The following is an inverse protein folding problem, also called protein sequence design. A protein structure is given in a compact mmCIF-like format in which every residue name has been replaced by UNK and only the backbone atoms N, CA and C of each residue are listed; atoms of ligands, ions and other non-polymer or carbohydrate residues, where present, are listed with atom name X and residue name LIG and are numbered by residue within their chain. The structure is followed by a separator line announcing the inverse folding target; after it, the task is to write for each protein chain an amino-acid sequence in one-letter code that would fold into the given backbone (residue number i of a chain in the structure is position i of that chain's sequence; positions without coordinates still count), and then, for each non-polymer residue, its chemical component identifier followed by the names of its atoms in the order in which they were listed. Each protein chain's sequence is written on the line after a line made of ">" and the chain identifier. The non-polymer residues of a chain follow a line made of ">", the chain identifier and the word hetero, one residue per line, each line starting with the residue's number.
data_IF_712643110627
#
_entry.id   IF_712643110627
#
_cell.length_a   1.000
_cell.length_b   1.000
_cell.length_c   1.000
_cell.angle_alpha   90.00
_cell.angle_beta   90.00
_cell.angle_gamma   90.00
#
_symmetry.space_group_name_H-M   'P 1'
#
loop_
_entity.id
_entity.type
_entity.pdbx_description
1 polymer ?
#
# COMPACT_ATOMS: atom_id res chain seq x y z
N UNK A 1 4.98 -5.34 -18.10
CA UNK A 1 4.61 -5.02 -16.31
C UNK A 1 6.02 -3.69 -15.96
N UNK A 2 4.78 -2.84 -15.13
CA UNK A 2 5.63 -1.18 -15.15
C UNK A 2 5.33 -0.97 -13.22
N UNK A 3 6.68 -1.39 -12.64
CA UNK A 3 6.55 -0.97 -11.27
C UNK A 3 6.65 -0.17 -10.93
N UNK A 4 6.16 0.23 -9.77
CA UNK A 4 6.38 1.09 -8.54
C UNK A 4 6.50 1.23 -7.35
N UNK A 5 7.67 1.70 -6.88
CA UNK A 5 8.01 1.79 -6.02
C UNK A 5 6.57 2.91 -4.99
N UNK A 6 6.15 2.66 -3.85
CA UNK A 6 5.04 3.43 -3.48
C UNK A 6 4.67 3.19 -2.00
N UNK A 7 5.43 4.83 -1.65
CA UNK A 7 5.88 4.98 0.24
C UNK A 7 4.42 5.54 0.66
N UNK A 8 4.28 5.43 2.14
CA UNK A 8 2.42 5.66 2.52
C UNK A 8 2.63 5.73 4.15
N UNK A 9 2.39 7.22 4.87
CA UNK A 9 2.80 7.03 6.17
C UNK A 9 1.76 7.48 6.85
N UNK A 10 1.30 6.95 7.95
CA UNK A 10 0.45 8.17 9.09
C UNK A 10 0.61 9.21 8.66
N UNK A 11 -0.85 9.69 8.35
CA UNK A 11 -1.90 10.73 7.89
C UNK A 11 -1.84 11.65 9.30
N UNK A 12 -2.65 13.13 9.02
CA UNK A 12 -2.53 13.67 10.23
C UNK A 12 -4.15 13.33 11.42
N UNK A 13 -4.57 12.34 10.65
CA UNK A 13 -5.97 11.72 11.24
C UNK A 13 -5.58 10.42 11.98
N UNK A 14 -4.22 9.98 12.53
CA UNK A 14 -3.99 8.83 12.72
C UNK A 14 -3.88 9.02 14.06
N UNK A 15 -4.59 8.33 14.90
CA UNK A 15 -4.46 8.05 16.66
C UNK A 15 -3.44 7.28 16.84
N UNK A 16 -3.42 8.06 18.29
CA UNK A 16 -2.29 7.21 19.12
C UNK A 16 -2.31 5.98 18.78
N UNK A 17 -1.51 5.13 19.00
CA UNK A 17 -1.27 3.46 18.92
C UNK A 17 -0.93 3.02 17.48
N UNK A 18 -0.82 1.34 17.24
CA UNK A 18 -0.52 1.01 15.82
C UNK A 18 -1.83 0.95 14.68
N UNK A 19 -1.86 0.32 14.08
CA UNK A 19 -2.56 -0.09 12.80
C UNK A 19 -3.70 -0.62 13.46
N UNK A 20 -3.48 -1.54 14.05
CA UNK A 20 -4.73 -2.48 13.86
C UNK A 20 -5.62 -1.56 15.41
N UNK A 21 -5.24 -0.34 16.06
CA UNK A 21 -6.11 0.10 16.73
C UNK A 21 -6.55 1.45 16.09
N UNK A 22 -6.28 1.49 14.76
CA UNK A 22 -7.06 2.82 13.94
C UNK A 22 -8.44 2.72 13.65
N UNK A 23 -9.16 3.66 13.99
CA UNK A 23 -10.91 3.20 13.85
C UNK A 23 -10.48 2.85 12.09
N UNK A 24 -11.71 2.09 11.20
CA UNK A 24 -11.56 1.20 9.98
C UNK A 24 -10.56 0.67 9.75
N UNK A 25 -9.79 0.28 10.38
CA UNK A 25 -8.79 -0.99 9.78
C UNK A 25 -9.59 -2.09 9.15
N UNK A 26 -10.32 -2.98 9.47
CA UNK A 26 -11.00 -3.49 8.41
C UNK A 26 -11.56 -3.13 7.15
N UNK A 27 -12.42 -2.14 6.91
CA UNK A 27 -12.46 -1.74 6.02
C UNK A 27 -11.11 -1.33 4.41
N UNK A 28 -10.43 -0.63 5.79
CA UNK A 28 -8.86 -0.14 4.81
C UNK A 28 -8.14 -1.93 4.35
N UNK A 29 -8.42 -2.58 5.36
CA UNK A 29 -7.61 -4.35 4.92
C UNK A 29 -8.36 -5.01 3.74
N UNK A 30 -9.84 -4.54 3.81
CA UNK A 30 -10.48 -5.25 2.57
C UNK A 30 -10.41 -4.48 1.03
N UNK A 31 -10.52 -3.21 1.33
CA UNK A 31 -9.79 -2.43 0.36
C UNK A 31 -8.33 -2.47 -0.04
N UNK A 32 -7.40 -2.95 0.67
CA UNK A 32 -6.25 -3.17 0.45
C UNK A 32 -5.42 -4.93 -0.15
N UNK A 33 -6.56 -5.99 0.56
CA UNK A 33 -7.14 -7.15 -0.48
C UNK A 33 -7.48 -6.79 -1.80
N UNK A 34 -8.30 -6.10 -2.06
CA UNK A 34 -8.93 -5.77 -3.08
C UNK A 34 -7.93 -5.44 -4.42
N UNK A 35 -6.98 -4.10 -4.24
CA UNK A 35 -6.21 -4.04 -5.08
C UNK A 35 -5.09 -5.34 -5.35
N UNK A 36 -5.06 -5.71 -4.52
CA UNK A 36 -4.27 -6.98 -4.42
C UNK A 36 -5.28 -8.42 -5.63
N UNK A 37 -6.19 -8.47 -5.44
CA UNK A 37 -6.45 -9.55 -6.04
C UNK A 37 -6.87 -8.85 -7.80
N UNK A 38 -7.10 -7.66 -8.12
CA UNK A 38 -7.13 -6.72 -9.05
C UNK A 38 -5.76 -6.81 -9.85
N UNK A 39 -4.74 -6.97 -8.96
CA UNK A 39 -3.26 -7.24 -9.64
C UNK A 39 -2.52 -5.75 -9.77
N UNK A 40 -3.05 -4.92 -8.95
CA UNK A 40 -2.81 -3.24 -8.76
C UNK A 40 -1.45 -3.69 -8.11
N UNK A 41 -1.70 -4.02 -6.64
CA UNK A 41 -0.71 -4.12 -5.60
C UNK A 41 0.04 -5.43 -5.47
N UNK A 42 1.39 -5.91 -5.87
CA UNK A 42 1.87 -7.09 -6.14
C UNK A 42 2.41 -7.87 -4.46
N UNK A 43 3.22 -6.16 -3.83
CA UNK A 43 3.30 -6.80 -2.47
C UNK A 43 2.84 -5.45 -1.56
N UNK A 44 2.80 -5.34 -0.29
CA UNK A 44 2.90 -4.34 0.55
C UNK A 44 3.26 -4.89 2.08
N UNK A 45 3.51 -4.02 2.48
CA UNK A 45 3.93 -4.30 4.25
C UNK A 45 4.44 -3.05 5.14
N UNK A 46 4.07 -2.67 6.39
CA UNK A 46 5.02 -1.96 6.97
C UNK A 46 6.48 -2.10 6.85
N UNK A 47 6.98 -0.82 6.98
CA UNK A 47 8.75 -1.42 7.08
C UNK A 47 8.56 -1.37 8.69
N UNK A 48 9.62 -2.51 9.21
CA UNK A 48 9.71 -2.86 10.23
C UNK A 48 10.06 -2.39 11.22
N UNK A 49 9.20 -2.13 12.36
CA UNK A 49 9.25 -0.83 13.69
C UNK A 49 8.42 -0.34 13.89
N UNK A 50 7.77 -0.22 12.37
CA UNK A 50 6.71 0.87 12.88
C UNK A 50 5.12 0.62 12.97
N UNK A 51 4.85 -0.39 12.97
CA UNK A 51 3.40 -0.96 12.71
C UNK A 51 3.20 -0.53 14.56
N UNK A 52 3.77 -0.48 15.23
CA UNK A 52 3.38 -0.06 16.76
C UNK A 52 3.29 1.24 16.90
N UNK A 53 3.12 2.46 15.86
CA UNK A 53 2.61 3.45 16.40
C UNK A 53 2.83 3.80 14.56
N UNK A 54 3.56 5.35 14.56
CA UNK A 54 2.86 5.86 12.89
C UNK A 54 3.64 5.08 12.22
N UNK A 55 2.53 4.51 11.33
CA UNK A 55 2.85 3.45 10.50
C UNK A 55 3.53 4.44 9.20
N UNK A 56 4.75 2.80 8.39
CA UNK A 56 5.35 3.68 7.43
C UNK A 56 4.90 2.40 6.46
N UNK A 57 5.07 2.71 5.26
CA UNK A 57 4.52 1.50 4.52
C UNK A 57 5.28 1.61 3.29
N UNK A 58 5.25 0.15 2.55
CA UNK A 58 6.07 0.03 1.09
C UNK A 58 5.28 -0.86 0.34
N UNK A 59 4.49 -0.03 -0.91
CA UNK A 59 3.71 -1.16 -1.91
C UNK A 59 4.58 -0.98 -2.80
N UNK A 60 4.29 -2.20 -3.75
CA UNK A 60 5.01 -2.59 -5.14
C UNK A 60 4.11 -3.02 -5.97
N UNK A 61 3.68 -1.53 -6.55
CA UNK A 61 2.47 -1.36 -7.85
C UNK A 61 3.16 -1.91 -8.96
N UNK A 62 2.18 -3.07 -9.71
CA UNK A 62 2.61 -2.98 -11.09
C UNK A 62 0.94 -2.18 -12.19
N UNK A 63 1.20 -0.95 -12.63
CA UNK A 63 -0.02 0.27 -13.55
C UNK A 63 1.21 1.00 -14.54
N UNK A 64 0.60 1.06 -15.35
CA UNK A 64 0.82 1.97 -16.80
C UNK A 64 1.03 3.12 -16.74
N UNK A 65 0.48 3.87 -15.64
CA UNK A 65 0.67 5.48 -15.19
C UNK A 65 0.83 5.58 -14.03
N UNK A 66 1.29 6.46 -13.29
CA UNK A 66 1.67 6.65 -11.67
C UNK A 66 -0.09 6.96 -11.48
N UNK A 67 -0.85 7.77 -12.52
CA UNK A 67 -2.18 8.28 -12.24
C UNK A 67 -2.94 7.18 -11.55
N UNK A 68 -3.18 6.30 -12.00
CA UNK A 68 -3.68 5.12 -11.94
C UNK A 68 -3.09 4.72 -10.33
N UNK A 69 -2.44 4.91 -9.92
CA UNK A 69 -2.12 4.53 -8.80
C UNK A 69 -2.66 5.83 -7.79
N UNK A 70 -2.22 6.68 -8.27
CA UNK A 70 -3.23 7.73 -7.32
C UNK A 70 -4.17 7.64 -7.04
N UNK A 71 -4.80 7.44 -8.38
CA UNK A 71 -6.76 7.66 -8.41
C UNK A 71 -6.80 6.15 -7.22
N UNK A 72 -6.49 5.04 -7.57
CA UNK A 72 -6.88 3.63 -6.81
C UNK A 72 -6.81 4.01 -5.50
N UNK A 73 -5.56 4.28 -5.03
CA UNK A 73 -5.03 4.54 -3.32
C UNK A 73 -5.99 5.79 -3.25
N UNK A 74 -6.49 6.81 -3.61
CA UNK A 74 -7.70 7.89 -2.76
C UNK A 74 -8.93 7.29 -2.66
N UNK A 75 -9.06 6.22 -3.22
CA UNK A 75 -10.21 5.35 -2.71
C UNK A 75 -10.21 4.45 -1.14
N UNK A 76 -9.06 4.61 -1.37
CA UNK A 76 -8.82 4.00 0.61
C UNK A 76 -9.46 4.53 1.47
N UNK A 77 -10.17 3.63 2.01
CA UNK A 77 -11.81 4.54 3.92
C UNK A 77 -9.92 5.49 4.45
N UNK A 78 -8.79 4.89 4.59
CA UNK A 78 -7.67 5.16 5.57
C UNK A 78 -7.16 6.48 4.61
N UNK A 79 -7.13 6.73 3.35
CA UNK A 79 -6.86 8.30 2.49
C UNK A 79 -7.62 8.98 2.38
N UNK A 80 -9.16 8.70 2.48
CA UNK A 80 -10.24 9.50 2.15
C UNK A 80 -10.31 10.43 3.65
N UNK A 81 -10.05 9.42 5.00
CA UNK A 81 -10.69 10.01 6.39
C UNK A 81 -9.16 10.44 6.81
N UNK A 82 -7.96 10.91 5.88
CA UNK A 82 -6.79 11.15 6.65
C UNK A 82 -5.39 10.30 7.25
N UNK A 83 -5.79 9.52 7.31
CA UNK A 83 -5.46 8.29 8.57
C UNK A 83 -4.08 7.75 7.83
N UNK A 84 -3.81 7.56 6.71
CA UNK A 84 -2.54 7.00 5.79
C UNK A 84 -2.58 8.24 4.53
N UNK A 85 -1.26 8.69 4.03
CA UNK A 85 -0.70 9.14 2.97
C UNK A 85 0.21 8.94 2.15
N UNK A 86 -0.38 8.95 1.12
CA UNK A 86 1.00 7.99 0.13
C UNK A 86 1.55 9.26 -0.62
N UNK A 87 3.02 9.16 -0.16
CA UNK A 87 4.29 10.15 0.04
C UNK A 87 5.09 10.60 -1.24
N UNK A 88 5.25 9.16 -1.92
CA UNK A 88 6.31 9.11 -3.30
C UNK A 88 5.68 7.79 -4.04
N UNK A 89 5.78 7.59 -5.44
CA UNK A 89 4.95 6.93 -6.16
C UNK A 89 6.18 7.37 -6.81
N UNK A 90 7.60 6.13 -7.10
CA UNK A 90 8.31 6.22 -7.73
C UNK A 90 8.34 5.16 -9.08
N UNK A 91 9.05 4.61 -10.34
CA UNK A 91 9.16 3.59 -11.16
C UNK A 91 10.47 2.97 -10.49
N UNK A 92 10.18 2.00 -10.68
CA UNK A 92 11.12 0.64 -10.10
C UNK A 92 11.42 -0.16 -11.01
N UNK A 93 13.01 -0.60 -11.07
CA UNK A 93 12.83 -1.55 -11.63
C UNK A 93 13.30 -2.70 -10.99
N UNK A 94 13.20 -3.71 -11.20
CA UNK A 94 13.58 -5.35 -10.61
C UNK A 94 14.37 -6.01 -11.85
N UNK A 95 15.27 -5.68 -10.84
CA UNK A 95 16.37 -6.58 -11.37
C UNK A 95 17.10 -7.74 -11.06
N UNK A 96 16.47 -8.18 -9.47
CA UNK A 96 17.02 -9.21 -8.46
C UNK A 96 15.89 -9.89 -8.01
N UNK A 97 15.27 -11.36 -8.08
CA UNK A 97 14.45 -11.69 -8.19
C UNK A 97 13.68 -11.93 -8.69
N UNK A 98 12.04 -11.71 -8.13
CA UNK A 98 10.86 -11.96 -8.72
C UNK A 98 9.53 -11.89 -7.95
N UNK A 99 8.29 -10.93 -8.31
CA UNK A 99 7.66 -10.75 -7.86
C UNK A 99 5.98 -11.59 -8.26
N UNK A 100 6.17 -13.03 -7.98
CA UNK A 100 5.38 -13.49 -8.49
C UNK A 100 4.38 -14.33 -7.17
N UNK A 101 2.86 -13.89 -7.54
CA UNK A 101 2.46 -14.83 -6.69
C UNK A 101 2.16 -16.52 -6.24
N UNK A 102 2.67 -16.33 -5.04
CA UNK A 102 2.95 -18.15 -4.77
C UNK A 102 2.08 -19.18 -5.84
N UNK A 103 1.12 -19.05 -5.92
CA UNK A 103 -0.22 -19.98 -6.26
C UNK A 103 0.40 -20.14 -8.07
N UNK A 104 1.05 -19.33 -8.72
CA UNK A 104 1.35 -19.24 -9.51
C UNK A 104 2.98 -20.32 -9.64
N UNK A 105 3.19 -21.18 -8.69
CA UNK A 105 4.68 -21.93 -8.53
C UNK A 105 4.48 -23.09 -9.07
N UNK A 106 3.05 -23.72 -9.27
CA UNK A 106 2.77 -24.93 -9.33
C UNK A 106 2.16 -25.82 -9.94
#
# INVERSE_FOLDING_TARGET
>A
MSLFAVHREAGPAWTEGGAFDQPGVSDHATFMNGLADDGLILAAGPLAGTEGGRIRVLLIADADEEAEIVQRLAADPWERTGRITTTSIEPWTLLVGALSPPALEH
#
